data_IF_079988382325
#
_entry.id   IF_079988382325
#
_cell.length_a   1.000
_cell.length_b   1.000
_cell.length_c   1.000
_cell.angle_alpha   90.00
_cell.angle_beta   90.00
_cell.angle_gamma   90.00
#
_symmetry.space_group_name_H-M   'P 1'
#
loop_
_entity.id
_entity.type
_entity.pdbx_description
1 polymer ?
#
# COMPACT_ATOMS: atom_id res chain seq x y z
N UNK A 1 30.96 -33.05 -34.50
CA UNK A 1 30.45 -32.88 -33.97
C UNK A 1 30.39 -32.37 -32.95
N UNK A 2 29.42 -31.38 -32.31
CA UNK A 2 29.27 -29.98 -31.74
C UNK A 2 28.81 -30.62 -30.74
N UNK A 3 29.50 -31.02 -29.08
CA UNK A 3 28.99 -30.55 -27.84
C UNK A 3 27.85 -29.93 -27.53
N UNK A 4 27.05 -30.65 -26.98
CA UNK A 4 25.98 -29.52 -25.99
C UNK A 4 26.59 -29.07 -24.86
N UNK A 5 25.62 -27.47 -24.78
CA UNK A 5 26.32 -26.40 -24.19
C UNK A 5 25.91 -26.67 -22.80
N UNK A 6 26.53 -26.15 -21.21
CA UNK A 6 26.18 -26.40 -20.21
C UNK A 6 24.57 -26.49 -19.65
N UNK A 7 24.14 -25.24 -20.01
CA UNK A 7 22.23 -25.00 -20.03
C UNK A 7 21.58 -25.61 -21.03
N UNK A 8 22.37 -26.09 -22.68
CA UNK A 8 21.64 -27.54 -23.15
C UNK A 8 21.25 -28.51 -22.03
N UNK A 9 22.74 -29.11 -21.03
CA UNK A 9 22.67 -30.05 -20.55
C UNK A 9 21.32 -29.41 -19.19
N UNK A 10 21.60 -29.06 -18.60
CA UNK A 10 20.76 -28.51 -18.03
C UNK A 10 18.99 -28.69 -18.38
N UNK A 11 18.71 -28.09 -19.66
CA UNK A 11 17.48 -28.19 -20.10
C UNK A 11 16.36 -29.63 -20.16
N UNK A 12 17.83 -30.40 -20.93
CA UNK A 12 17.50 -32.22 -20.87
C UNK A 12 17.15 -32.34 -19.41
N UNK A 13 17.47 -32.04 -18.15
CA UNK A 13 17.12 -32.85 -16.88
C UNK A 13 15.80 -32.23 -16.10
N UNK A 14 15.59 -30.79 -16.57
CA UNK A 14 14.33 -30.25 -16.67
C UNK A 14 13.23 -30.89 -16.96
N UNK A 15 12.63 -32.34 -17.37
CA UNK A 15 11.83 -32.66 -18.27
C UNK A 15 10.48 -31.27 -18.36
N UNK A 16 10.47 -31.01 -19.51
CA UNK A 16 9.03 -29.41 -19.57
C UNK A 16 9.43 -28.19 -19.45
N UNK A 17 10.80 -27.84 -19.80
CA UNK A 17 11.35 -26.69 -19.57
C UNK A 17 11.25 -26.19 -21.37
N UNK A 18 11.64 -26.34 -22.22
CA UNK A 18 11.59 -25.79 -23.66
C UNK A 18 11.70 -27.10 -24.83
N UNK A 19 10.74 -26.77 -25.85
CA UNK A 19 10.30 -27.64 -27.34
C UNK A 19 12.54 -28.13 -27.59
N UNK A 20 13.33 -27.23 -27.30
CA UNK A 20 14.64 -27.89 -27.63
C UNK A 20 15.62 -28.95 -26.97
N UNK A 21 14.42 -29.60 -25.65
CA UNK A 21 14.89 -30.65 -25.12
C UNK A 21 15.36 -31.52 -25.74
N UNK A 22 14.21 -31.92 -26.67
CA UNK A 22 14.10 -33.35 -27.49
C UNK A 22 15.37 -33.84 -28.29
N UNK A 23 16.12 -33.00 -29.11
CA UNK A 23 17.15 -33.07 -30.21
C UNK A 23 18.20 -33.02 -28.66
N UNK A 24 18.77 -32.29 -27.96
CA UNK A 24 19.35 -32.19 -26.74
C UNK A 24 19.55 -33.86 -26.45
N UNK A 25 18.49 -34.33 -25.81
CA UNK A 25 18.12 -35.96 -25.34
C UNK A 25 18.57 -36.65 -26.33
N UNK A 26 17.98 -36.68 -27.53
CA UNK A 26 18.66 -37.11 -28.70
C UNK A 26 20.27 -38.05 -28.98
N UNK A 27 20.66 -35.97 -28.37
CA UNK A 27 22.59 -36.35 -28.78
C UNK A 27 23.28 -36.94 -27.43
N UNK A 28 22.69 -36.65 -26.05
CA UNK A 28 23.28 -37.20 -25.09
C UNK A 28 23.53 -39.13 -25.39
N UNK A 29 21.96 -39.24 -26.10
CA UNK A 29 22.11 -40.88 -25.79
C UNK A 29 23.62 -41.57 -27.24
N UNK A 30 23.66 -40.54 -27.85
CA UNK A 30 24.58 -41.04 -28.89
C UNK A 30 26.07 -40.69 -28.51
N UNK A 31 26.31 -39.28 -27.65
CA UNK A 31 27.60 -39.01 -27.50
C UNK A 31 28.05 -39.17 -25.76
N UNK A 32 28.87 -40.29 -26.06
CA UNK A 32 29.67 -40.64 -24.81
C UNK A 32 30.40 -39.51 -23.52
N UNK A 33 30.78 -38.55 -24.62
CA UNK A 33 31.29 -37.26 -23.57
C UNK A 33 30.41 -36.48 -22.47
N UNK A 34 29.02 -35.94 -23.68
CA UNK A 34 27.86 -35.32 -23.05
C UNK A 34 26.80 -36.59 -22.14
N UNK A 35 26.95 -37.76 -22.30
CA UNK A 35 26.31 -38.40 -21.19
C UNK A 35 27.39 -38.38 -19.96
N UNK A 36 28.50 -38.63 -20.18
CA UNK A 36 29.09 -38.85 -18.96
C UNK A 36 29.33 -37.25 -18.03
N UNK A 37 29.58 -36.05 -18.77
CA UNK A 37 28.66 -34.71 -18.27
C UNK A 37 27.45 -34.55 -17.41
N UNK A 38 26.42 -35.11 -18.29
CA UNK A 38 25.41 -34.92 -17.55
C UNK A 38 25.60 -35.75 -15.76
N UNK A 39 25.97 -37.30 -16.16
CA UNK A 39 26.02 -38.25 -14.94
C UNK A 39 26.97 -37.05 -13.82
N UNK A 40 28.18 -36.58 -14.19
CA UNK A 40 28.53 -35.81 -13.33
C UNK A 40 27.72 -34.70 -12.87
N UNK A 41 27.13 -33.81 -13.94
CA UNK A 41 25.93 -32.78 -12.98
C UNK A 41 25.17 -34.01 -12.26
N UNK A 42 24.19 -35.01 -12.47
CA UNK A 42 23.50 -35.64 -11.74
C UNK A 42 24.26 -36.07 -10.38
N UNK A 43 25.24 -36.53 -10.14
CA UNK A 43 26.51 -36.87 -8.84
C UNK A 43 26.21 -35.07 -8.04
N UNK A 44 26.80 -34.85 -8.55
CA UNK A 44 26.78 -33.43 -7.72
C UNK A 44 25.60 -33.00 -7.07
N UNK A 45 23.99 -32.83 -7.70
CA UNK A 45 22.98 -32.66 -7.58
C UNK A 45 22.78 -33.69 -6.54
N UNK A 46 23.09 -34.98 -6.28
CA UNK A 46 22.92 -36.00 -5.91
C UNK A 46 23.56 -36.06 -4.44
N UNK A 47 24.99 -35.16 -4.36
CA UNK A 47 25.46 -34.94 -3.72
C UNK A 47 25.61 -33.80 -2.55
N UNK A 48 24.64 -32.55 -3.44
CA UNK A 48 24.02 -31.36 -2.88
C UNK A 48 22.63 -31.77 -1.85
N UNK A 49 21.51 -32.78 -2.92
CA UNK A 49 20.70 -33.56 -2.10
C UNK A 49 20.62 -34.38 -0.81
N UNK A 50 21.49 -35.39 -0.72
CA UNK A 50 22.27 -35.76 0.68
C UNK A 50 22.83 -34.76 1.54
N UNK A 51 23.03 -33.65 1.24
CA UNK A 51 23.28 -32.35 2.88
C UNK A 51 22.55 -32.71 3.39
N UNK A 52 23.23 -33.07 5.18
CA UNK A 52 22.43 -33.34 5.82
C UNK A 52 21.35 -31.83 6.35
N UNK A 53 20.07 -31.96 6.65
CA UNK A 53 19.03 -31.14 7.49
C UNK A 53 19.61 -30.48 8.19
N UNK A 54 20.05 -29.02 8.15
CA UNK A 54 20.36 -28.37 8.81
C UNK A 54 19.12 -27.71 9.63
N UNK A 55 19.01 -27.75 11.09
CA UNK A 55 17.62 -27.73 11.53
C UNK A 55 18.32 -26.48 12.37
N UNK A 56 18.03 -25.26 11.86
CA UNK A 56 18.05 -24.05 12.43
C UNK A 56 17.53 -23.88 13.74
N UNK A 57 18.06 -23.50 15.17
CA UNK A 57 17.68 -23.31 16.61
C UNK A 57 16.43 -22.33 16.32
N UNK A 58 15.45 -22.57 17.15
CA UNK A 58 13.84 -22.21 16.58
C UNK A 58 13.79 -20.55 16.91
N UNK A 59 15.06 -19.86 17.45
CA UNK A 59 14.92 -18.14 17.26
C UNK A 59 15.64 -17.47 15.98
N UNK A 60 16.77 -18.42 15.53
CA UNK A 60 16.97 -17.54 14.21
C UNK A 60 15.75 -16.90 12.73
N UNK A 61 15.20 -17.87 12.59
CA UNK A 61 13.74 -17.19 12.12
C UNK A 61 13.75 -16.17 12.53
N UNK A 62 13.08 -16.31 13.93
CA UNK A 62 12.33 -15.03 14.64
C UNK A 62 13.75 -13.96 14.64
N UNK A 63 14.72 -14.33 15.10
CA UNK A 63 16.01 -13.35 15.16
C UNK A 63 16.18 -12.63 13.49
N UNK A 64 16.35 -13.56 12.69
CA UNK A 64 16.02 -12.86 11.14
C UNK A 64 14.75 -11.56 11.11
N UNK A 65 13.97 -12.33 10.71
CA UNK A 65 12.48 -11.41 10.85
C UNK A 65 12.55 -10.15 11.29
N UNK A 66 12.89 -10.28 12.94
CA UNK A 66 13.11 -8.80 13.54
C UNK A 66 13.98 -7.77 13.03
N UNK A 67 15.03 -8.71 12.63
CA UNK A 67 16.15 -7.83 11.92
C UNK A 67 15.39 -7.22 10.75
N UNK A 68 15.27 -7.91 9.71
CA UNK A 68 14.20 -7.37 8.23
C UNK A 68 13.21 -6.29 8.75
N UNK A 69 12.56 -6.76 10.06
CA UNK A 69 11.59 -5.56 10.42
C UNK A 69 12.06 -4.43 10.83
N UNK A 70 12.80 -4.39 11.68
CA UNK A 70 13.73 -2.89 12.25
C UNK A 70 14.34 -2.20 10.80
N UNK A 71 15.20 -2.82 9.70
CA UNK A 71 15.78 -2.33 8.69
C UNK A 71 14.72 -1.40 7.82
N UNK A 72 13.67 -2.30 7.67
CA UNK A 72 12.36 -1.84 7.09
C UNK A 72 12.21 -0.86 7.49
N UNK A 73 11.57 -0.63 8.89
CA UNK A 73 11.26 0.12 9.70
C UNK A 73 12.10 1.36 9.67
N UNK A 74 13.47 1.46 9.82
CA UNK A 74 14.08 2.17 9.66
C UNK A 74 14.25 3.12 7.97
N UNK A 75 13.90 2.25 7.09
CA UNK A 75 13.84 2.86 5.59
C UNK A 75 12.77 3.60 5.73
N UNK A 76 11.23 2.79 6.36
CA UNK A 76 10.32 3.95 6.13
C UNK A 76 9.95 5.07 6.56
N UNK A 77 10.77 5.54 8.32
CA UNK A 77 10.95 6.26 8.86
C UNK A 77 12.05 7.75 8.08
N UNK A 78 12.87 6.92 7.51
CA UNK A 78 13.90 7.98 7.27
C UNK A 78 13.22 8.68 5.82
N UNK A 79 12.47 7.66 5.18
CA UNK A 79 11.57 8.41 3.92
C UNK A 79 10.48 9.11 4.48
N UNK A 80 9.58 8.82 5.31
CA UNK A 80 8.59 9.73 5.99
C UNK A 80 9.25 10.69 6.76
N UNK A 81 10.22 10.84 7.50
CA UNK A 81 11.39 11.66 7.94
C UNK A 81 11.53 12.85 7.17
N UNK A 82 12.30 12.49 5.77
CA UNK A 82 11.77 13.36 4.73
C UNK A 82 10.66 14.19 4.15
N UNK A 83 9.86 13.06 4.15
CA UNK A 83 8.45 13.66 3.46
C UNK A 83 7.91 14.85 5.04
N UNK A 84 7.89 14.47 5.96
CA UNK A 84 7.17 15.26 7.02
C UNK A 84 8.13 16.46 7.00
N UNK A 85 9.40 16.36 7.25
CA UNK A 85 10.31 17.74 6.97
C UNK A 85 10.04 18.61 6.03
N UNK A 86 10.17 17.86 4.76
CA UNK A 86 9.52 18.62 3.73
C UNK A 86 7.78 19.26 3.33
N UNK A 87 7.07 18.50 3.94
CA UNK A 87 6.04 19.26 4.37
C UNK A 87 5.60 20.08 5.58
N UNK A 88 6.36 19.86 6.60
CA UNK A 88 6.58 21.34 7.60
C UNK A 88 7.38 22.21 6.68
N UNK A 89 8.38 22.15 5.96
CA UNK A 89 8.85 23.31 5.29
C UNK A 89 8.04 24.20 4.49
N UNK A 90 7.29 23.28 3.33
CA UNK A 90 6.12 23.81 2.68
C UNK A 90 4.82 24.59 3.33
N UNK A 91 4.36 24.26 4.62
CA UNK A 91 3.48 24.21 5.61
C UNK A 91 4.15 26.03 6.01
N UNK A 92 5.50 26.31 6.29
CA UNK A 92 5.69 27.36 6.55
C UNK A 92 6.27 28.22 5.84
N UNK A 93 6.55 27.69 4.07
CA UNK A 93 6.74 28.48 3.20
C UNK A 93 5.62 28.87 2.81
N UNK A 94 4.61 28.12 3.11
CA UNK A 94 2.95 28.88 2.68
C UNK A 94 2.54 29.67 3.46
N UNK A 95 2.56 29.39 4.67
CA UNK A 95 2.26 30.81 5.81
C UNK A 95 3.04 31.67 5.51
N UNK A 96 4.15 31.64 5.29
CA UNK A 96 4.87 33.20 5.07
C UNK A 96 4.64 33.54 3.92
N UNK A 97 4.77 32.78 2.92
CA UNK A 97 4.14 33.07 1.64
C UNK A 97 2.70 33.53 1.38
N UNK A 98 1.70 32.72 1.96
CA UNK A 98 0.47 33.95 2.20
C UNK A 98 0.35 34.75 2.98
N UNK A 99 1.12 35.42 3.82
CA UNK A 99 1.00 36.86 4.47
C UNK A 99 1.25 37.63 3.64
N UNK A 100 2.74 37.35 2.76
CA UNK A 100 2.69 37.77 1.43
C UNK A 100 2.22 38.39 0.49
N UNK A 101 1.31 37.70 -0.11
CA UNK A 101 0.63 37.28 -1.35
C UNK A 101 -1.12 37.64 -1.33
N UNK A 102 -1.24 37.31 -0.12
CA UNK A 102 -2.69 37.71 0.08
C UNK A 102 -3.96 38.95 -0.35
N UNK A 103 -4.48 38.83 -1.38
CA UNK A 103 -5.74 39.39 -2.00
C UNK A 103 -6.38 40.14 -0.21
N UNK A 104 -7.08 40.77 -0.38
CA UNK A 104 -7.84 41.05 1.15
C UNK A 104 -9.07 40.33 1.29
N UNK A 105 -8.66 39.71 2.04
CA UNK A 105 -9.47 37.95 2.90
C UNK A 105 -11.04 37.90 2.16
N UNK A 106 -11.19 36.81 1.21
CA UNK A 106 -12.38 36.38 1.42
C UNK A 106 -12.97 35.67 2.30
N UNK A 107 -14.11 36.65 2.86
CA UNK A 107 -14.98 36.31 4.36
C UNK A 107 -14.67 35.33 4.39
N UNK A 108 -13.72 35.10 6.16
CA UNK A 108 -14.10 33.69 6.82
C UNK A 108 -15.50 32.90 7.10
N UNK A 109 -17.11 33.69 6.84
CA UNK A 109 -18.15 33.25 6.26
C UNK A 109 -18.13 32.65 4.87
N UNK A 110 -17.74 33.28 4.11
CA UNK A 110 -17.76 32.43 2.66
C UNK A 110 -16.53 31.80 2.54
N UNK A 111 -15.55 31.07 3.23
CA UNK A 111 -15.11 29.80 3.28
C UNK A 111 -16.12 28.89 3.89
N UNK A 112 -16.25 29.47 4.99
CA UNK A 112 -17.37 28.48 5.72
C UNK A 112 -18.62 27.58 5.13
N UNK A 113 -19.16 28.89 4.50
CA UNK A 113 -20.26 28.52 3.23
C UNK A 113 -19.91 27.40 2.38
N UNK A 114 -18.51 27.79 1.46
CA UNK A 114 -18.02 26.77 1.09
C UNK A 114 -17.69 25.74 1.35
N UNK A 115 -16.69 25.08 2.88
CA UNK A 115 -16.29 24.05 3.15
C UNK A 115 -17.73 23.29 3.82
N UNK A 116 -18.95 24.01 3.93
CA UNK A 116 -19.99 23.30 4.55
C UNK A 116 -20.79 22.65 3.40
N UNK A 117 -20.95 23.42 2.07
CA UNK A 117 -21.45 22.89 0.89
C UNK A 117 -20.81 21.71 0.03
N UNK A 118 -19.16 21.46 0.72
CA UNK A 118 -18.12 20.67 -0.06
C UNK A 118 -18.73 19.32 0.97
N UNK A 119 -18.84 19.37 2.22
CA UNK A 119 -19.67 18.35 3.23
C UNK A 119 -20.44 17.65 2.94
N UNK A 120 -21.73 18.53 2.39
CA UNK A 120 -23.04 18.04 1.46
C UNK A 120 -23.07 17.24 0.45
N UNK A 121 -22.07 17.43 -0.43
CA UNK A 121 -21.52 17.26 -1.44
C UNK A 121 -20.93 15.42 -1.14
N UNK A 122 -20.34 15.63 -0.33
CA UNK A 122 -19.29 14.31 0.24
C UNK A 122 -20.53 13.46 0.72
N UNK A 123 -21.28 14.18 1.52
CA UNK A 123 -22.63 13.09 2.18
C UNK A 123 -23.59 12.56 1.16
N UNK A 124 -23.94 13.35 0.00
CA UNK A 124 -23.96 12.99 -0.96
C UNK A 124 -23.45 11.52 -1.97
N UNK A 125 -22.58 11.96 -1.73
CA UNK A 125 -21.56 10.91 -2.47
C UNK A 125 -21.84 9.68 -1.97
N UNK A 126 -21.35 9.77 -1.03
CA UNK A 126 -21.45 8.00 0.58
C UNK A 126 -22.58 7.96 0.56
N UNK A 127 -23.97 8.30 0.60
CA UNK A 127 -25.44 7.78 0.58
C UNK A 127 -25.21 7.01 -0.86
N UNK A 128 -24.96 7.25 -1.74
CA UNK A 128 -25.13 6.65 -3.55
C UNK A 128 -24.21 5.23 -3.16
N UNK A 129 -23.06 5.51 -2.66
CA UNK A 129 -21.82 4.39 -2.26
C UNK A 129 -22.41 3.35 -1.70
N UNK A 130 -23.09 3.65 -0.38
CA UNK A 130 -23.91 2.76 0.44
C UNK A 130 -24.59 2.31 -0.37
N UNK A 131 -26.01 2.76 -0.71
CA UNK A 131 -26.81 2.00 -1.19
C UNK A 131 -26.23 1.21 -2.40
N UNK A 132 -25.19 1.08 -3.35
CA UNK A 132 -25.13 0.06 -3.73
C UNK A 132 -23.95 -1.07 -3.33
N UNK A 133 -24.06 -0.97 -2.17
CA UNK A 133 -22.86 -1.69 -1.29
C UNK A 133 -23.20 -2.94 -0.91
N UNK A 134 -22.87 -4.55 -1.01
CA UNK A 134 -22.92 -5.54 -0.60
C UNK A 134 -21.70 -5.65 0.09
N UNK A 135 -21.80 -6.03 1.44
CA UNK A 135 -20.77 -6.41 2.52
C UNK A 135 -20.22 -7.70 2.10
N UNK A 136 -18.87 -7.50 2.18
CA UNK A 136 -18.45 -8.92 1.78
C UNK A 136 -17.13 -8.98 2.74
N UNK A 137 -16.21 -8.04 3.10
CA UNK A 137 -14.91 -7.48 3.27
C UNK A 137 -14.69 -7.48 4.73
N UNK A 138 -14.52 -8.09 6.30
CA UNK A 138 -14.11 -7.84 7.52
C UNK A 138 -13.19 -6.50 7.67
N UNK A 139 -11.91 -6.97 6.99
CA UNK A 139 -11.30 -5.56 7.20
C UNK A 139 -11.25 -4.24 6.69
N UNK A 140 -11.93 -3.89 5.24
CA UNK A 140 -12.43 -3.12 5.24
C UNK A 140 -13.96 -1.99 6.08
N UNK A 141 -14.28 -3.16 6.48
CA UNK A 141 -15.53 -2.40 7.51
C UNK A 141 -14.98 -2.45 8.53
N UNK A 142 -13.96 -2.42 9.12
CA UNK A 142 -14.00 -2.07 10.46
C UNK A 142 -12.63 -0.65 9.88
N UNK A 143 -12.36 -0.50 9.38
CA UNK A 143 -11.63 0.75 8.40
C UNK A 143 -12.59 1.95 8.58
N UNK A 144 -13.83 1.39 8.11
CA UNK A 144 -14.88 2.38 7.41
C UNK A 144 -15.81 2.49 8.79
N UNK A 145 -15.92 1.69 9.43
CA UNK A 145 -16.54 1.53 11.10
C UNK A 145 -15.74 3.18 11.98
N UNK A 146 -14.72 2.55 12.11
CA UNK A 146 -13.54 3.24 12.55
C UNK A 146 -13.87 4.73 12.11
N UNK A 147 -14.16 5.44 11.08
CA UNK A 147 -14.08 6.66 10.40
C UNK A 147 -15.25 7.31 10.61
N UNK A 148 -16.43 6.27 10.89
CA UNK A 148 -18.37 6.39 10.72
C UNK A 148 -18.06 7.02 12.61
N UNK A 149 -17.35 6.40 13.35
CA UNK A 149 -17.08 6.76 14.48
C UNK A 149 -17.29 8.01 15.02
N UNK A 150 -15.73 8.19 14.15
CA UNK A 150 -15.05 9.62 14.25
C UNK A 150 -15.76 10.65 14.04
N UNK A 151 -16.54 10.80 12.44
CA UNK A 151 -17.03 11.55 11.92
C UNK A 151 -18.77 11.73 12.46
N UNK A 152 -19.43 10.92 13.57
CA UNK A 152 -20.20 10.87 14.18
C UNK A 152 -19.78 11.74 15.80
N UNK A 153 -18.37 11.77 16.34
CA UNK A 153 -17.78 12.35 17.76
C UNK A 153 -17.51 13.80 17.31
N UNK A 154 -17.42 13.81 16.28
CA UNK A 154 -17.06 15.33 15.77
C UNK A 154 -18.12 16.03 15.18
N UNK A 155 -19.42 15.44 14.59
CA UNK A 155 -20.88 16.05 14.32
C UNK A 155 -21.65 16.33 15.68
N UNK A 156 -21.33 15.68 16.85
CA UNK A 156 -21.62 15.83 18.42
C UNK A 156 -20.74 17.08 18.49
N UNK A 157 -19.78 16.86 18.30
CA UNK A 157 -18.72 18.53 18.91
C UNK A 157 -19.47 19.77 17.76
N UNK A 158 -19.16 19.44 16.59
CA UNK A 158 -20.49 20.51 15.59
C UNK A 158 -21.90 20.81 15.99
N UNK A 159 -22.34 20.09 16.42
CA UNK A 159 -23.86 20.14 17.28
C UNK A 159 -23.69 21.48 18.28
N UNK A 160 -23.05 21.21 19.34
CA UNK A 160 -22.93 21.65 20.05
C UNK A 160 -22.10 23.10 20.56
N UNK A 161 -20.94 23.27 19.41
CA UNK A 161 -20.53 24.25 19.10
C UNK A 161 -21.45 25.10 18.41
N UNK A 162 -22.10 24.75 17.46
CA UNK A 162 -23.29 25.67 16.85
C UNK A 162 -24.40 25.91 17.99
N UNK A 163 -24.95 25.46 18.79
CA UNK A 163 -25.62 25.82 19.53
C UNK A 163 -24.96 27.29 20.81
N UNK A 164 -23.72 26.88 20.83
CA UNK A 164 -23.02 28.24 21.01
C UNK A 164 -22.48 29.52 21.24
N UNK A 165 -22.11 28.97 19.34
CA UNK A 165 -22.13 30.08 18.57
C UNK A 165 -23.09 31.45 18.14
N UNK A 166 -22.41 32.46 18.75
CA UNK A 166 -23.31 33.99 17.55
C UNK A 166 -22.84 34.25 16.69
N UNK A 167 -23.85 34.54 15.72
CA UNK A 167 -23.61 34.89 14.00
C UNK A 167 -22.57 35.89 14.14
N UNK A 168 -21.85 36.27 15.06
CA UNK A 168 -20.47 37.47 15.21
C UNK A 168 -19.44 36.03 14.84
N UNK A 169 -19.32 34.97 15.56
CA UNK A 169 -18.49 34.42 15.70
C UNK A 169 -18.62 32.98 14.96
N UNK A 170 -19.31 32.99 14.51
CA UNK A 170 -20.04 31.58 13.18
C UNK A 170 -18.10 31.55 12.66
N UNK A 171 -17.17 31.98 12.04
CA UNK A 171 -16.36 31.64 11.63
C UNK A 171 -15.47 30.55 12.62
N UNK A 172 -15.82 30.41 13.67
CA UNK A 172 -14.73 29.78 14.88
C UNK A 172 -15.48 28.03 14.22
N UNK A 173 -16.28 28.25 13.34
CA UNK A 173 -16.25 26.49 13.18
C UNK A 173 -16.30 26.00 11.97
N UNK A 174 -15.11 26.62 11.22
CA UNK A 174 -14.32 26.73 10.10
C UNK A 174 -13.31 25.84 10.78
N UNK A 175 -12.27 25.40 11.21
CA UNK A 175 -11.63 24.51 11.81
C UNK A 175 -12.16 22.85 11.51
N UNK A 176 -13.34 23.20 12.75
CA UNK A 176 -14.65 21.90 12.70
C UNK A 176 -15.25 21.50 10.99
N UNK A 177 -15.37 22.25 10.36
CA UNK A 177 -16.09 21.53 9.56
C UNK A 177 -15.12 20.93 8.28
N UNK A 178 -13.86 22.02 8.02
CA UNK A 178 -12.28 21.67 7.57
C UNK A 178 -12.34 19.51 8.05
N UNK A 179 -12.08 19.67 9.59
CA UNK A 179 -12.20 18.11 9.77
C UNK A 179 -13.34 17.16 9.51
N UNK A 180 -14.88 17.37 9.28
CA UNK A 180 -15.31 16.77 8.58
C UNK A 180 -15.15 16.43 7.23
N UNK A 181 -15.08 17.62 6.10
CA UNK A 181 -14.30 17.12 4.98
C UNK A 181 -13.19 16.06 4.47
N UNK A 182 -12.65 16.29 5.49
CA UNK A 182 -11.31 15.25 5.82
C UNK A 182 -11.31 13.75 5.94
N UNK A 183 -12.29 13.70 7.05
CA UNK A 183 -12.77 12.56 7.45
C UNK A 183 -14.00 11.93 6.26
N UNK A 184 -14.68 12.82 5.86
CA UNK A 184 -15.97 11.96 4.79
C UNK A 184 -14.91 11.43 3.50
N UNK A 185 -13.66 12.65 3.15
CA UNK A 185 -12.94 12.11 1.88
C UNK A 185 -12.42 10.84 2.30
N UNK A 186 -11.31 10.81 3.24
CA UNK A 186 -11.17 9.35 3.76
C UNK A 186 -12.21 8.15 3.79
N UNK A 187 -13.14 8.18 3.80
CA UNK A 187 -14.35 7.01 4.29
C UNK A 187 -14.49 7.06 2.66
N UNK A 188 -14.71 7.85 1.68
CA UNK A 188 -14.75 7.66 0.33
C UNK A 188 -13.90 6.99 0.14
N UNK A 189 -12.51 7.68 0.06
CA UNK A 189 -11.04 6.97 -0.39
C UNK A 189 -11.30 5.30 0.09
N UNK A 190 -11.08 4.89 1.43
CA UNK A 190 -11.74 3.16 1.55
C UNK A 190 -12.51 3.09 0.90
N UNK A 191 -14.23 3.25 0.37
CA UNK A 191 -14.86 2.80 -0.35
C UNK A 191 -14.58 2.56 -1.48
N UNK A 192 -13.75 3.74 -2.50
CA UNK A 192 -13.38 3.50 -3.81
C UNK A 192 -11.85 2.28 -4.03
N UNK A 193 -11.22 2.65 -3.24
CA UNK A 193 -10.04 1.58 -3.20
C UNK A 193 -10.76 0.16 -2.87
N UNK A 194 -11.56 -0.24 -2.34
CA UNK A 194 -12.18 -1.58 -2.32
C UNK A 194 -12.95 -1.51 -3.78
N UNK A 195 -13.50 -0.22 -4.26
CA UNK A 195 -14.10 -0.95 -5.74
C UNK A 195 -13.29 -1.33 -6.61
N UNK A 196 -11.99 -0.93 -6.58
CA UNK A 196 -10.91 -1.38 -7.21
C UNK A 196 -10.11 -2.74 -7.35
N UNK A 197 -10.26 -3.04 -5.74
CA UNK A 197 -9.53 -4.55 -5.24
C UNK A 197 -10.90 -5.36 -6.08
N UNK A 198 -12.17 -5.14 -6.03
CA UNK A 198 -13.32 -6.12 -5.89
C UNK A 198 -13.70 -6.20 -8.06
N UNK A 199 -12.85 -5.12 -8.51
CA UNK A 199 -13.26 -5.22 -9.98
C UNK A 199 -12.14 -6.04 -11.01
N UNK A 200 -11.53 -6.61 -10.16
CA UNK A 200 -10.51 -7.64 -10.83
C UNK A 200 -10.57 -9.30 -10.74
#
# INVERSE_FOLDING_TARGET
MMHLTMEQLLAVRHAGSEPGSAESQAHVQVCPECAAELDRLHQRVARLRALPTLRPPRDRFAAVAARVRHDRRQLYFRRTGIGALALAASLLLAVVGRDLMAPPAANASDQLTTVMAESATLEQALRQIRSSQQVTDAYTTRAAASLEDRIAELDHELESAQMQTSPATRSELLPLWRERVGLMDALVDVHLTRAHNVGL
#
